data_IF_106592728171
#
_entry.id   IF_106592728171
#
_cell.length_a   1.000
_cell.length_b   1.000
_cell.length_c   1.000
_cell.angle_alpha   90.00
_cell.angle_beta   90.00
_cell.angle_gamma   90.00
#
_symmetry.space_group_name_H-M   'P 1'
#
loop_
_entity.id
_entity.type
_entity.pdbx_description
1 polymer ?
#
# COMPACT_ATOMS: atom_id res chain seq x y z
N UNK A 1 -14.21 -10.46 -28.30
CA UNK A 1 -13.06 -11.24 -27.57
C UNK A 1 -12.24 -10.34 -27.71
N UNK A 2 -11.99 -8.99 -27.55
CA UNK A 2 -10.98 -8.22 -27.70
C UNK A 2 -9.75 -8.52 -26.72
N UNK A 3 -10.53 -8.91 -25.29
CA UNK A 3 -9.45 -8.51 -23.89
C UNK A 3 -8.54 -10.06 -23.71
N UNK A 4 -9.34 -11.10 -24.81
CA UNK A 4 -8.35 -12.04 -24.84
C UNK A 4 -7.31 -11.94 -26.09
N UNK A 5 -7.11 -11.43 -26.67
CA UNK A 5 -6.12 -10.52 -27.85
C UNK A 5 -5.55 -10.21 -27.00
N UNK A 6 -5.61 -9.02 -26.40
CA UNK A 6 -4.99 -7.65 -25.84
C UNK A 6 -4.37 -8.98 -24.76
N UNK A 7 -4.83 -9.56 -23.89
CA UNK A 7 -3.64 -10.50 -22.80
C UNK A 7 -2.82 -11.34 -23.87
N UNK A 8 -2.67 -11.42 -24.99
CA UNK A 8 -1.88 -12.10 -25.43
C UNK A 8 -1.08 -11.43 -26.18
N UNK A 9 -1.32 -10.33 -26.73
CA UNK A 9 -0.27 -9.67 -27.40
C UNK A 9 0.56 -9.00 -26.23
N UNK A 10 0.24 -8.27 -24.79
CA UNK A 10 0.86 -8.39 -23.54
C UNK A 10 1.83 -9.62 -23.43
N UNK A 11 0.62 -10.23 -23.39
CA UNK A 11 2.00 -11.49 -23.25
C UNK A 11 3.56 -11.87 -23.60
N UNK A 12 3.42 -11.51 -24.86
CA UNK A 12 4.30 -11.95 -25.69
C UNK A 12 5.21 -10.37 -26.20
N UNK A 13 4.45 -9.09 -25.98
CA UNK A 13 5.38 -8.21 -26.02
C UNK A 13 6.83 -8.51 -24.53
N UNK A 14 6.04 -8.79 -23.58
CA UNK A 14 6.69 -8.91 -22.26
C UNK A 14 7.86 -10.49 -22.10
N UNK A 15 7.70 -11.03 -22.92
CA UNK A 15 8.46 -12.05 -23.37
C UNK A 15 9.51 -11.79 -23.80
N UNK A 16 8.85 -10.77 -25.08
CA UNK A 16 9.89 -10.00 -26.23
C UNK A 16 10.75 -9.27 -25.26
N UNK A 17 10.42 -8.85 -24.42
CA UNK A 17 11.26 -7.60 -23.62
C UNK A 17 12.16 -8.27 -22.31
N UNK A 18 12.01 -9.80 -22.35
CA UNK A 18 12.91 -10.57 -21.17
C UNK A 18 12.20 -10.43 -19.70
N UNK A 19 11.29 -9.96 -19.65
CA UNK A 19 10.31 -9.55 -18.67
C UNK A 19 9.64 -11.08 -17.92
N UNK A 20 9.84 -11.65 -18.95
CA UNK A 20 8.68 -12.84 -18.62
C UNK A 20 9.39 -14.20 -19.28
N UNK A 21 9.03 -15.56 -19.00
CA UNK A 21 8.92 -16.41 -19.73
C UNK A 21 8.02 -16.64 -20.74
N UNK A 22 8.09 -17.56 -22.05
CA UNK A 22 7.07 -18.14 -22.47
C UNK A 22 5.41 -18.00 -22.46
N UNK A 23 4.89 -17.00 -23.21
CA UNK A 23 3.40 -17.59 -22.58
C UNK A 23 2.60 -18.68 -22.61
N UNK A 24 1.76 -19.05 -21.67
CA UNK A 24 1.44 -20.48 -21.79
C UNK A 24 -0.05 -20.40 -21.73
N UNK A 25 -0.77 -21.18 -22.17
CA UNK A 25 -2.74 -21.07 -21.92
C UNK A 25 -3.03 -21.47 -20.42
N UNK A 26 -4.25 -20.94 -20.39
CA UNK A 26 -4.32 -20.25 -18.93
C UNK A 26 -5.51 -22.18 -18.58
N UNK A 27 -4.66 -22.08 -17.62
CA UNK A 27 -5.74 -23.72 -16.79
C UNK A 27 -7.10 -23.79 -16.50
N UNK A 28 -8.17 -24.48 -16.70
CA UNK A 28 -9.08 -24.87 -16.49
C UNK A 28 -9.35 -24.02 -14.87
N UNK A 29 -8.18 -24.55 -14.03
CA UNK A 29 -7.90 -24.59 -12.52
C UNK A 29 -7.31 -23.48 -11.53
N UNK A 30 -6.92 -22.33 -13.03
CA UNK A 30 -6.41 -21.28 -12.93
C UNK A 30 -8.15 -20.23 -12.15
N UNK A 31 -7.74 -18.65 -11.68
CA UNK A 31 -8.47 -18.08 -11.72
C UNK A 31 -9.48 -17.83 -12.58
N UNK A 32 -10.76 -18.08 -12.26
CA UNK A 32 -11.88 -17.58 -13.03
C UNK A 32 -12.51 -16.35 -13.28
N UNK A 33 -12.21 -15.47 -14.51
CA UNK A 33 -12.04 -14.12 -14.35
C UNK A 33 -12.69 -13.29 -15.77
N UNK A 34 -13.52 -12.90 -15.47
CA UNK A 34 -14.41 -12.54 -17.07
C UNK A 34 -14.26 -10.72 -17.18
N UNK A 35 -13.23 -10.26 -17.93
CA UNK A 35 -13.39 -8.64 -18.59
C UNK A 35 -13.71 -7.90 -19.40
N UNK A 36 -14.77 -6.86 -19.29
CA UNK A 36 -15.56 -6.37 -20.73
C UNK A 36 -15.14 -4.80 -20.45
N UNK A 37 -14.71 -3.95 -21.52
CA UNK A 37 -14.48 -3.11 -21.57
C UNK A 37 -15.74 -2.34 -21.93
N UNK A 38 -15.77 -0.71 -21.72
CA UNK A 38 -17.34 -0.20 -22.11
C UNK A 38 -17.29 0.25 -23.34
N UNK A 39 -18.07 -0.19 -24.35
CA UNK A 39 -18.44 0.25 -25.68
C UNK A 39 -19.59 0.65 -25.83
N UNK A 40 -20.06 1.97 -26.20
CA UNK A 40 -21.39 1.99 -26.77
C UNK A 40 -22.37 1.79 -25.41
N UNK A 41 -21.57 2.44 -24.06
CA UNK A 41 -22.93 2.35 -23.11
C UNK A 41 -23.26 1.15 -22.40
N UNK A 42 -22.32 0.11 -23.02
CA UNK A 42 -23.04 -1.56 -22.75
C UNK A 42 -22.78 -1.90 -21.03
N UNK A 43 -22.15 -1.15 -20.27
CA UNK A 43 -21.73 -0.92 -18.77
C UNK A 43 -22.46 0.13 -18.17
N UNK A 44 -23.17 -0.17 -17.32
CA UNK A 44 -23.47 1.30 -16.78
C UNK A 44 -24.09 0.74 -15.20
N UNK A 45 -23.53 1.67 -13.96
CA UNK A 45 -24.55 1.88 -12.85
C UNK A 45 -25.40 2.87 -12.28
N UNK A 46 -26.90 1.99 -12.08
CA UNK A 46 -27.76 2.87 -11.39
C UNK A 46 -27.85 1.88 -10.62
N UNK A 47 -28.86 2.56 -9.48
CA UNK A 47 -30.01 2.60 -8.42
C UNK A 47 -29.55 0.93 -7.49
N UNK A 48 -28.28 0.70 -7.74
CA UNK A 48 -27.29 -0.45 -6.51
C UNK A 48 -27.33 -1.74 -7.75
N UNK A 49 -27.49 -1.61 -9.41
CA UNK A 49 -27.15 -2.33 -10.08
C UNK A 49 -26.09 -2.05 -11.17
N UNK A 50 -25.94 -3.09 -11.67
CA UNK A 50 -24.50 -2.75 -12.58
C UNK A 50 -24.75 -3.98 -14.27
N UNK A 51 -25.73 -2.54 -15.36
CA UNK A 51 -25.58 -3.41 -16.24
C UNK A 51 -24.42 -4.03 -17.09
N UNK A 52 -24.56 -5.20 -17.38
CA UNK A 52 -23.23 -5.85 -18.28
C UNK A 52 -23.77 -6.57 -19.28
N UNK A 53 -22.83 -6.54 -20.55
CA UNK A 53 -23.28 -6.79 -21.81
C UNK A 53 -23.69 -8.26 -22.15
N UNK A 54 -23.54 -9.56 -21.54
CA UNK A 54 -23.62 -10.55 -21.51
C UNK A 54 -24.93 -10.92 -20.42
N UNK A 55 -24.83 -9.97 -18.66
CA UNK A 55 -25.78 -10.64 -17.79
C UNK A 55 -27.03 -9.64 -17.50
N UNK A 56 -26.95 -8.57 -18.56
CA UNK A 56 -27.72 -7.38 -18.25
C UNK A 56 -27.62 -6.70 -16.99
N UNK A 57 -28.77 -6.61 -16.53
CA UNK A 57 -28.57 -5.66 -15.06
C UNK A 57 -28.68 -6.83 -13.82
N UNK A 58 -27.36 -6.10 -12.97
CA UNK A 58 -27.14 -7.67 -12.32
C UNK A 58 -27.16 -6.56 -10.61
N UNK A 59 -27.75 -7.24 -10.19
CA UNK A 59 -27.71 -6.55 -8.45
C UNK A 59 -26.42 -6.78 -7.86
N UNK A 60 -25.91 -5.29 -7.49
CA UNK A 60 -24.72 -5.32 -6.81
C UNK A 60 -24.45 -5.07 -5.25
N UNK A 61 -23.70 -5.72 -4.07
CA UNK A 61 -23.63 -4.96 -2.92
C UNK A 61 -21.97 -4.21 -2.97
N UNK A 62 -22.10 -2.63 -3.25
CA UNK A 62 -21.26 -1.30 -3.44
C UNK A 62 -20.45 -1.12 -2.30
N UNK A 63 -19.17 -1.65 -2.62
CA UNK A 63 -18.63 -1.36 -1.16
C UNK A 63 -17.48 -0.21 -0.74
N UNK A 64 -17.61 0.71 -1.87
CA UNK A 64 -17.20 2.30 -2.11
C UNK A 64 -18.07 3.09 -3.29
N UNK A 65 -18.42 4.70 -2.67
CA UNK A 65 -18.90 5.35 -3.38
C UNK A 65 -18.01 5.32 -4.57
N UNK A 66 -18.53 6.12 -5.86
CA UNK A 66 -17.69 6.05 -7.02
C UNK A 66 -18.36 7.89 -7.21
N UNK A 67 -16.83 8.88 -7.49
CA UNK A 67 -17.35 10.15 -8.04
C UNK A 67 -18.49 10.26 -8.97
N UNK A 68 -19.08 11.46 -8.06
CA UNK A 68 -20.41 11.62 -9.70
C UNK A 68 -19.99 11.87 -10.73
N UNK A 69 -18.80 12.31 -11.13
CA UNK A 69 -18.06 12.66 -12.72
C UNK A 69 -17.75 11.60 -13.35
N UNK A 70 -17.48 10.41 -12.58
CA UNK A 70 -16.97 9.00 -13.33
C UNK A 70 -17.55 8.57 -14.34
N UNK A 71 -16.16 8.32 -15.68
CA UNK A 71 -16.48 7.51 -16.38
C UNK A 71 -15.66 6.03 -16.28
N UNK A 72 -16.75 5.06 -16.86
CA UNK A 72 -16.49 3.62 -16.51
C UNK A 72 -15.71 3.51 -17.54
N UNK A 73 -14.65 2.61 -17.71
CA UNK A 73 -13.28 2.17 -18.54
C UNK A 73 -13.78 0.79 -19.03
N UNK A 74 -13.85 -0.21 -17.82
CA UNK A 74 -14.22 -1.54 -17.82
C UNK A 74 -14.89 -2.25 -16.50
N UNK A 75 -15.24 -3.22 -16.55
CA UNK A 75 -15.01 -3.88 -15.75
C UNK A 75 -15.12 -5.69 -15.37
N UNK A 76 -14.01 -6.19 -14.26
CA UNK A 76 -13.98 -7.56 -14.37
C UNK A 76 -14.40 -8.43 -13.22
N UNK A 77 -14.94 -9.11 -13.53
CA UNK A 77 -15.99 -10.11 -12.56
C UNK A 77 -14.90 -11.14 -12.70
N UNK A 78 -14.69 -11.54 -11.06
CA UNK A 78 -14.08 -13.05 -10.83
C UNK A 78 -15.08 -13.50 -9.86
N UNK A 79 -14.85 -15.27 -9.80
CA UNK A 79 -15.36 -16.15 -9.08
C UNK A 79 -14.20 -16.53 -8.00
N UNK A 80 -14.56 -16.48 -7.20
CA UNK A 80 -13.75 -17.84 -5.70
C UNK A 80 -14.29 -18.61 -6.34
N UNK A 81 -12.96 -19.15 -5.77
CA UNK A 81 -13.37 -20.99 -4.95
C UNK A 81 -14.61 -21.24 -3.90
N UNK A 82 -14.63 -20.37 -3.27
CA UNK A 82 -16.11 -20.62 -2.80
C UNK A 82 -17.36 -20.39 -3.46
N UNK A 83 -17.03 -19.84 -4.72
CA UNK A 83 -18.33 -19.77 -5.85
C UNK A 83 -18.58 -18.27 -5.26
N UNK A 84 -17.99 -17.47 -4.46
CA UNK A 84 -18.63 -15.92 -4.44
C UNK A 84 -18.04 -15.00 -5.71
N UNK A 85 -18.88 -14.43 -6.01
CA UNK A 85 -18.71 -13.23 -7.12
C UNK A 85 -18.43 -11.97 -6.52
N UNK A 86 -17.12 -11.19 -7.02
CA UNK A 86 -16.78 -9.76 -7.18
C UNK A 86 -16.45 -9.33 -8.52
N UNK A 87 -16.87 -7.86 -8.23
CA UNK A 87 -16.98 -7.27 -9.46
C UNK A 87 -15.56 -6.07 -9.14
N UNK A 88 -14.91 -5.75 -9.96
CA UNK A 88 -13.89 -4.67 -9.90
C UNK A 88 -13.82 -3.71 -11.10
N UNK A 89 -14.45 -2.44 -10.59
CA UNK A 89 -15.07 -1.71 -11.86
C UNK A 89 -14.07 -0.45 -11.91
N UNK A 90 -13.11 -0.56 -13.42
CA UNK A 90 -12.62 0.59 -13.39
C UNK A 90 -12.75 2.00 -13.79
N UNK A 91 -12.91 3.13 -12.99
CA UNK A 91 -13.43 3.82 -13.39
C UNK A 91 -12.02 5.18 -13.59
N UNK A 92 -12.65 6.20 -14.43
CA UNK A 92 -11.36 7.34 -14.94
C UNK A 92 -12.50 8.38 -14.39
N UNK A 93 -11.88 9.49 -13.32
CA UNK A 93 -12.39 10.67 -13.13
C UNK A 93 -11.31 11.85 -12.88
N UNK A 94 -11.60 13.00 -13.10
CA UNK A 94 -10.83 13.94 -12.41
C UNK A 94 -10.64 14.35 -10.89
N UNK A 95 -9.34 14.04 -10.72
CA UNK A 95 -9.28 14.43 -9.23
C UNK A 95 -8.32 15.69 -9.19
N UNK A 96 -8.51 16.65 -8.23
CA UNK A 96 -8.17 18.20 -8.41
C UNK A 96 -7.86 18.02 -6.59
N UNK A 97 -6.79 17.31 -6.36
CA UNK A 97 -6.82 17.49 -4.82
C UNK A 97 -6.65 18.67 -3.95
N UNK A 98 -7.10 19.40 -3.28
CA UNK A 98 -6.63 20.82 -2.83
C UNK A 98 -6.25 20.62 -1.60
N UNK A 99 -4.76 21.35 -1.86
CA UNK A 99 -3.79 21.19 -0.52
C UNK A 99 -4.05 21.76 0.37
N UNK A 100 -3.95 20.92 1.39
CA UNK A 100 -4.15 21.33 3.03
C UNK A 100 -2.91 21.54 3.27
N UNK A 101 -2.96 22.98 4.69
CA UNK A 101 -1.69 23.26 5.36
C UNK A 101 -1.59 21.96 6.12
N UNK A 102 -0.08 22.21 6.72
CA UNK A 102 0.48 20.39 7.86
C UNK A 102 0.21 21.75 8.70
N UNK A 103 -1.04 21.22 9.83
CA UNK A 103 -1.05 21.56 11.08
C UNK A 103 -0.58 20.40 11.73
N UNK A 104 -0.21 19.14 11.61
CA UNK A 104 0.01 18.00 12.56
C UNK A 104 0.73 17.09 11.69
N UNK A 105 2.09 17.08 12.16
CA UNK A 105 3.00 16.25 11.53
C UNK A 105 3.05 14.71 12.07
N UNK A 106 3.34 13.67 11.89
CA UNK A 106 3.70 12.77 12.44
C UNK A 106 4.64 12.05 11.71
N UNK A 107 5.90 11.63 12.73
CA UNK A 107 6.98 10.32 12.22
C UNK A 107 6.36 9.10 12.11
N UNK A 108 6.65 8.54 11.51
CA UNK A 108 6.58 7.12 10.99
C UNK A 108 7.95 6.19 11.15
N UNK A 109 8.57 5.07 12.21
CA UNK A 109 9.85 4.52 12.23
C UNK A 109 9.19 3.07 12.03
N UNK A 110 9.68 2.29 10.86
CA UNK A 110 9.46 1.25 10.49
C UNK A 110 9.62 0.40 11.71
N UNK A 111 8.83 -0.77 12.05
CA UNK A 111 9.10 -1.84 12.38
C UNK A 111 8.94 -3.04 12.04
N UNK A 112 9.71 -4.16 12.45
CA UNK A 112 9.68 -5.83 12.24
C UNK A 112 8.59 -6.22 12.71
N UNK A 113 8.28 -5.66 13.72
CA UNK A 113 7.17 -6.45 15.08
C UNK A 113 5.48 -6.19 14.58
N UNK A 114 5.98 -5.13 14.64
CA UNK A 114 4.84 -4.04 13.94
C UNK A 114 4.95 -3.02 12.99
N UNK A 115 4.40 -3.10 11.95
CA UNK A 115 4.49 -2.43 10.52
C UNK A 115 4.87 -0.83 10.74
N UNK A 116 4.86 0.05 11.97
CA UNK A 116 5.38 1.10 12.37
C UNK A 116 5.13 1.33 13.21
N UNK A 117 5.81 2.12 14.18
CA UNK A 117 5.68 2.84 15.59
C UNK A 117 5.59 4.60 15.01
N UNK A 118 4.58 5.20 15.60
CA UNK A 118 4.29 6.69 15.42
C UNK A 118 4.64 7.75 16.56
N UNK A 119 5.14 8.78 16.11
CA UNK A 119 6.10 9.43 16.88
C UNK A 119 5.04 9.77 18.51
N UNK A 120 4.14 9.27 18.83
CA UNK A 120 3.26 9.48 19.91
C UNK A 120 3.18 7.86 20.63
N UNK A 121 3.70 7.26 20.10
CA UNK A 121 3.64 5.53 20.67
C UNK A 121 3.05 4.82 20.48
N UNK A 122 1.86 5.02 19.07
CA UNK A 122 0.96 4.21 18.54
C UNK A 122 1.95 3.56 17.71
N UNK A 123 1.36 1.88 17.80
CA UNK A 123 1.89 1.06 16.91
C UNK A 123 0.45 0.40 15.96
N UNK A 124 1.13 0.15 14.81
CA UNK A 124 0.18 -0.73 13.80
C UNK A 124 0.39 -2.24 13.87
N UNK A 125 -0.70 -2.77 13.83
CA UNK A 125 -0.76 -3.76 14.04
C UNK A 125 -0.63 -4.57 12.67
N UNK A 126 0.04 -5.69 12.01
CA UNK A 126 -0.08 -6.39 10.92
C UNK A 126 -1.26 -7.29 11.29
N UNK A 127 -2.46 -7.10 10.40
CA UNK A 127 -3.61 -8.16 10.06
C UNK A 127 -2.84 -9.55 10.57
N UNK A 128 -4.06 -10.24 11.22
CA UNK A 128 -3.51 -11.42 12.07
C UNK A 128 -3.51 -12.31 10.94
N UNK A 129 -4.18 -12.63 9.92
CA UNK A 129 -3.97 -13.39 8.74
C UNK A 129 -2.48 -13.17 7.91
N UNK A 130 -2.09 -12.21 7.97
CA UNK A 130 -1.02 -11.90 7.51
C UNK A 130 0.60 -12.27 8.27
N UNK A 131 0.19 -12.54 9.31
CA UNK A 131 1.12 -12.98 10.32
C UNK A 131 1.53 -14.58 10.05
N UNK A 132 -0.07 -14.78 10.38
CA UNK A 132 0.38 -16.64 10.02
C UNK A 132 0.85 -17.06 8.84
N UNK A 133 0.48 -16.51 7.97
CA UNK A 133 0.66 -16.91 6.38
C UNK A 133 2.47 -16.14 6.45
N UNK A 134 2.52 -15.14 6.77
CA UNK A 134 4.11 -14.92 6.60
C UNK A 134 5.12 -15.44 7.37
N UNK A 135 4.46 -16.04 8.80
CA UNK A 135 5.47 -16.74 9.14
C UNK A 135 5.72 -17.80 8.76
N UNK A 136 5.05 -18.74 7.95
CA UNK A 136 5.10 -19.98 7.74
C UNK A 136 6.14 -20.00 6.30
N UNK A 137 5.82 -18.78 5.48
CA UNK A 137 6.67 -18.21 4.30
C UNK A 137 8.53 -17.67 4.49
N UNK A 138 8.15 -17.48 5.90
CA UNK A 138 9.47 -16.56 6.36
C UNK A 138 10.81 -18.11 6.66
N UNK A 139 9.78 -18.88 7.19
CA UNK A 139 10.35 -20.16 7.66
C UNK A 139 10.95 -21.05 6.72
N UNK A 140 9.84 -21.14 6.07
CA UNK A 140 10.14 -22.12 4.35
C UNK A 140 11.13 -21.40 3.47
N UNK A 141 11.34 -20.27 3.50
CA UNK A 141 12.40 -19.52 2.50
C UNK A 141 13.44 -18.90 3.59
N UNK A 142 13.67 -18.41 4.69
CA UNK A 142 14.76 -18.33 5.02
C UNK A 142 15.33 -16.32 5.04
N UNK A 143 13.49 -16.10 4.51
CA UNK A 143 13.94 -14.61 4.08
C UNK A 143 12.76 -13.56 4.84
N UNK A 144 12.88 -13.92 5.93
CA UNK A 144 11.70 -12.64 7.13
C UNK A 144 12.01 -11.24 6.49
N UNK A 145 13.63 -10.79 6.64
CA UNK A 145 13.68 -9.24 6.70
C UNK A 145 13.07 -9.08 5.36
N UNK A 146 13.43 -9.56 4.01
CA UNK A 146 13.16 -8.80 2.75
C UNK A 146 11.65 -9.06 2.42
N UNK A 147 11.34 -10.25 3.32
CA UNK A 147 9.69 -9.75 3.38
C UNK A 147 9.30 -8.62 3.81
N UNK A 148 9.79 -8.20 4.78
CA UNK A 148 9.31 -6.84 5.85
C UNK A 148 9.35 -5.69 5.15
N UNK A 149 10.57 -5.64 4.03
CA UNK A 149 10.86 -4.44 3.61
C UNK A 149 9.78 -4.27 2.34
N UNK A 150 9.64 -5.34 1.90
CA UNK A 150 8.61 -5.35 0.69
C UNK A 150 6.73 -5.07 1.16
N UNK A 151 6.60 -5.47 2.33
CA UNK A 151 5.73 -4.64 2.91
C UNK A 151 5.97 -3.54 3.49
N UNK A 152 6.75 -2.82 4.01
CA UNK A 152 7.48 -1.38 3.89
C UNK A 152 6.99 -0.79 2.91
N UNK A 153 7.65 -1.21 1.65
CA UNK A 153 7.61 -0.44 0.39
C UNK A 153 6.09 -0.22 -0.07
N UNK A 154 5.37 -1.06 0.09
CA UNK A 154 4.32 -1.27 -0.41
C UNK A 154 3.18 -0.46 0.71
N UNK A 155 3.68 -0.43 1.73
CA UNK A 155 2.94 0.50 2.90
C UNK A 155 2.75 2.06 2.06
N UNK A 156 4.58 2.54 2.14
CA UNK A 156 4.78 3.71 1.73
C UNK A 156 4.24 4.42 0.34
N UNK A 157 4.42 3.30 -0.67
CA UNK A 157 3.66 3.59 -1.79
C UNK A 157 1.99 3.74 -2.07
N UNK A 158 1.40 3.16 -0.55
CA UNK A 158 -0.36 3.52 -0.60
C UNK A 158 -0.07 4.03 0.39
N UNK A 159 0.70 4.71 0.98
CA UNK A 159 0.42 5.83 1.99
C UNK A 159 0.57 7.23 0.64
N UNK A 160 1.54 7.10 0.15
CA UNK A 160 1.67 8.21 -1.01
C UNK A 160 0.77 8.54 -1.51
N UNK A 161 -0.24 7.68 -2.41
CA UNK A 161 -0.64 7.82 -3.58
C UNK A 161 -2.49 8.51 -2.36
N UNK A 162 -3.13 8.18 -1.41
CA UNK A 162 -3.77 8.07 -0.81
C UNK A 162 -3.84 9.94 0.29
N UNK A 163 -2.29 10.07 0.62
CA UNK A 163 -2.20 11.56 1.28
C UNK A 163 -2.27 12.38 -0.30
N UNK A 164 -1.67 12.10 -1.39
CA UNK A 164 -2.18 12.82 -2.72
C UNK A 164 -3.13 13.10 -2.80
N UNK A 165 -4.23 12.24 -2.92
CA UNK A 165 -5.91 11.98 -3.38
C UNK A 165 -6.60 12.92 -2.22
N UNK A 166 -6.05 13.23 -0.60
CA UNK A 166 -6.06 14.19 0.19
C UNK A 166 -5.91 15.93 0.14
N UNK A 167 -4.65 15.52 -0.92
CA UNK A 167 -3.70 16.84 -0.60
C UNK A 167 -3.31 17.01 0.49
N UNK A 168 -2.58 15.85 1.00
CA UNK A 168 -1.54 16.14 2.16
C UNK A 168 -0.42 15.67 1.44
N UNK A 169 0.83 15.58 2.51
CA UNK A 169 2.21 16.09 2.43
C UNK A 169 2.87 14.08 2.98
N UNK A 170 3.48 13.52 2.22
CA UNK A 170 4.78 12.83 2.66
C UNK A 170 5.91 13.16 2.37
N UNK A 171 6.54 12.99 3.29
CA UNK A 171 8.29 12.97 3.19
C UNK A 171 8.87 11.85 3.78
N UNK A 172 9.48 11.45 3.09
CA UNK A 172 10.55 9.90 3.15
C UNK A 172 11.81 11.12 3.67
N UNK A 173 12.31 10.21 4.86
CA UNK A 173 13.56 10.94 5.66
C UNK A 173 14.65 9.66 4.87
N UNK A 174 15.76 9.97 4.85
CA UNK A 174 16.80 9.52 4.16
C UNK A 174 17.07 8.39 4.84
N UNK A 175 17.55 6.74 4.86
CA UNK A 175 17.99 5.72 5.20
C UNK A 175 18.92 5.88 6.33
N UNK A 176 19.86 6.55 5.50
CA UNK A 176 21.25 6.71 6.30
C UNK A 176 20.58 7.83 7.67
N UNK A 177 19.63 8.34 7.69
CA UNK A 177 19.82 9.13 8.95
C UNK A 177 19.48 8.38 10.03
N UNK A 178 20.44 9.25 11.49
CA UNK A 178 20.91 8.08 12.32
C UNK A 178 19.94 7.93 13.60
N UNK A 179 18.26 8.15 12.91
CA UNK A 179 16.74 8.20 14.02
C UNK A 179 17.15 7.26 15.38
N UNK A 180 17.01 6.20 15.21
CA UNK A 180 17.18 5.33 16.84
C UNK A 180 18.46 5.60 17.31
N UNK A 181 19.64 6.08 16.84
CA UNK A 181 21.18 6.30 17.32
C UNK A 181 20.29 7.73 17.97
N UNK A 182 20.00 8.85 17.37
CA UNK A 182 19.71 10.45 17.65
C UNK A 182 18.94 10.21 19.16
N UNK A 183 19.57 11.15 19.98
CA UNK A 183 18.53 11.41 21.66
C UNK A 183 17.40 12.49 20.73
N UNK A 184 16.40 11.83 20.93
CA UNK A 184 15.00 13.16 20.70
C UNK A 184 14.67 14.21 21.58
N UNK A 185 15.02 14.02 22.86
CA UNK A 185 15.61 15.44 23.54
C UNK A 185 16.99 16.22 23.48
N UNK A 186 17.95 15.68 23.60
CA UNK A 186 19.63 16.84 23.67
C UNK A 186 19.83 16.31 22.11
N UNK A 187 19.44 15.74 20.90
CA UNK A 187 20.01 15.46 19.74
C UNK A 187 21.11 14.57 19.82
N UNK A 188 22.53 14.63 20.92
CA UNK A 188 23.35 13.44 20.34
C UNK A 188 23.36 12.49 19.58
N UNK A 189 24.26 12.07 19.34
CA UNK A 189 24.54 10.83 18.40
C UNK A 189 25.07 9.55 19.04
N UNK A 190 24.46 8.36 19.10
CA UNK A 190 25.40 7.32 20.11
C UNK A 190 26.13 6.66 18.88
N UNK A 191 27.39 6.74 19.33
CA UNK A 191 28.37 5.49 18.33
C UNK A 191 27.76 4.00 17.77
N UNK A 192 27.66 3.81 18.98
CA UNK A 192 27.06 2.23 18.56
C UNK A 192 25.61 2.23 19.52
N UNK A 193 24.67 1.20 19.12
CA UNK A 193 23.08 0.76 19.33
C UNK A 193 22.87 -0.60 19.17
N UNK A 194 22.89 -1.39 20.33
CA UNK A 194 22.89 -2.52 19.60
C UNK A 194 21.46 -2.99 19.41
N UNK A 195 20.97 -4.01 18.24
CA UNK A 195 19.95 -4.28 17.57
C UNK A 195 19.02 -5.18 19.04
N UNK A 196 19.39 -5.45 19.94
CA UNK A 196 18.79 -6.12 21.22
C UNK A 196 18.26 -4.92 22.25
N UNK A 197 18.88 -3.69 22.37
CA UNK A 197 18.65 -2.70 23.50
C UNK A 197 16.87 -1.87 22.62
N UNK A 198 16.02 -2.15 23.79
CA UNK A 198 14.56 -2.06 23.10
C UNK A 198 14.31 -0.86 23.76
N UNK A 199 15.59 -0.05 25.11
CA UNK A 199 15.31 1.38 25.17
C UNK A 199 16.58 2.03 25.36
N UNK A 200 15.92 3.66 24.54
CA UNK A 200 17.11 4.39 24.47
C UNK A 200 17.66 5.25 25.48
N UNK A 201 18.16 5.22 26.15
CA UNK A 201 18.88 5.53 26.90
C UNK A 201 20.51 6.31 26.89
N UNK A 202 20.07 8.04 27.45
CA UNK A 202 20.71 8.64 26.63
C UNK A 202 21.98 9.38 28.34
N UNK A 203 23.03 9.93 28.20
CA UNK A 203 24.20 10.57 28.73
C UNK A 203 23.37 11.78 29.04
N UNK A 204 22.43 12.47 28.65
CA UNK A 204 21.51 13.62 29.47
C UNK A 204 20.08 13.04 30.25
N UNK A 205 20.48 11.79 30.67
CA UNK A 205 19.40 11.47 31.26
C UNK A 205 18.31 11.03 30.91
N UNK A 206 17.98 11.30 29.52
CA UNK A 206 16.53 10.75 28.90
C UNK A 206 16.40 9.50 28.51
N UNK A 207 15.10 8.59 28.75
CA UNK A 207 15.09 7.41 28.40
C UNK A 207 13.87 7.27 27.93
N UNK A 208 14.12 6.29 26.76
CA UNK A 208 12.17 6.47 26.09
C UNK A 208 12.46 4.83 25.60
N UNK A 209 11.14 4.55 25.12
CA UNK A 209 11.43 3.45 23.96
C UNK A 209 12.20 3.66 22.62
N UNK A 210 12.78 2.43 22.15
CA UNK A 210 13.75 3.10 21.03
C UNK A 210 13.02 3.67 20.08
N UNK A 211 11.73 2.44 19.80
CA UNK A 211 11.50 3.34 18.45
C UNK A 211 10.40 4.03 18.18
N UNK A 212 10.06 4.29 19.52
CA UNK A 212 9.31 5.57 19.90
C UNK A 212 10.26 7.05 19.76
N UNK A 213 11.37 6.60 19.97
CA UNK A 213 12.59 7.37 20.38
C UNK A 213 12.99 8.25 18.35
N UNK A 214 13.18 7.17 17.69
CA UNK A 214 13.16 7.12 16.87
C UNK A 214 11.91 8.07 15.44
N UNK A 215 10.78 7.03 15.74
CA UNK A 215 9.45 8.00 15.15
C UNK A 215 9.52 9.86 15.45
N UNK A 216 10.30 10.17 16.28
CA UNK A 216 10.08 11.35 16.96
C UNK A 216 11.52 12.11 16.58
N UNK A 217 12.49 11.28 15.96
CA UNK A 217 13.72 11.87 15.20
C UNK A 217 13.24 12.32 14.08
N UNK A 218 12.40 11.13 13.67
CA UNK A 218 12.03 11.45 12.17
C UNK A 218 11.29 12.38 12.30
N UNK A 219 9.96 12.52 13.34
CA UNK A 219 9.44 14.19 13.21
C UNK A 219 10.01 15.11 12.82
N UNK A 220 10.96 15.56 13.59
CA UNK A 220 11.68 16.71 13.47
C UNK A 220 12.18 16.67 12.33
N UNK A 221 13.06 15.52 11.75
CA UNK A 221 13.95 15.81 10.43
C UNK A 221 12.66 16.35 9.35
N UNK A 222 11.75 15.80 9.62
CA UNK A 222 10.17 15.91 8.49
C UNK A 222 10.15 17.14 8.66
N UNK A 223 10.01 18.14 10.22
CA UNK A 223 9.43 19.35 10.08
C UNK A 223 10.86 20.33 9.43
N UNK A 224 11.81 19.93 9.75
CA UNK A 224 13.38 20.96 9.15
C UNK A 224 13.07 21.01 7.53
N UNK A 225 12.78 19.83 6.68
CA UNK A 225 12.97 20.00 5.20
C UNK A 225 11.64 19.99 5.30
N UNK A 226 10.49 20.40 5.75
CA UNK A 226 9.78 21.73 5.35
C UNK A 226 9.53 23.08 6.23
N UNK A 227 10.54 23.27 6.53
CA UNK A 227 10.65 24.84 6.61
C UNK A 227 9.70 25.56 8.01
N UNK A 228 9.50 23.97 8.97
CA UNK A 228 8.53 24.68 9.88
C UNK A 228 9.11 24.17 11.32
N UNK A 229 10.58 24.17 11.54
CA UNK A 229 11.61 23.88 12.16
C UNK A 229 11.79 25.17 13.17
#
# INVERSE_FOLDING_TARGET
MANAQLNLQKAFTNFFSGRAGFPKFKSRKAKQSYTTNVVNGNIKLADGYIKLPKLKWVKLRQHRQIPVHHIIKACTITKTKTGKYFISILTEYEHQPVPKDVKNVVGLDFSMNTLYVDSEGKRANYPRFYRQALEKLAQALHFGQSVHDNGWGMFTSFLQYKLAEQGKKLIKIDKWFPSSKTCSHCGRVKASLSLTERQFRCECGFVADRDTNAAINIKKEGLKQLGTA
#
